data_IF_229390372090
#
_entry.id   IF_229390372090
#
_cell.length_a   1.000
_cell.length_b   1.000
_cell.length_c   1.000
_cell.angle_alpha   90.00
_cell.angle_beta   90.00
_cell.angle_gamma   90.00
#
_symmetry.space_group_name_H-M   'P 1'
#
loop_
_entity.id
_entity.type
_entity.pdbx_description
1 polymer ?
#
# COMPACT_ATOMS: atom_id res chain seq x y z
N UNK A 1 35.86 12.61 -15.77
CA UNK A 1 36.36 11.86 -15.43
C UNK A 1 35.72 12.00 -13.45
N UNK A 2 35.13 11.48 -13.65
CA UNK A 2 34.51 11.18 -11.75
C UNK A 2 35.17 9.51 -11.24
N UNK A 3 36.77 9.81 -10.70
CA UNK A 3 36.90 8.55 -10.44
C UNK A 3 36.34 7.49 -9.23
N UNK A 4 35.56 6.41 -9.52
CA UNK A 4 34.52 5.73 -8.72
C UNK A 4 35.41 4.90 -7.84
N UNK A 5 35.69 6.03 -6.62
CA UNK A 5 36.13 5.06 -5.47
C UNK A 5 35.36 4.05 -4.82
N UNK A 6 35.56 2.91 -4.86
CA UNK A 6 35.50 1.40 -4.46
C UNK A 6 35.19 1.49 -3.07
N UNK A 7 34.70 1.94 -2.46
CA UNK A 7 34.80 1.58 -0.41
C UNK A 7 33.44 0.38 -1.12
N UNK A 8 34.55 -0.58 -0.10
CA UNK A 8 33.28 -1.84 0.51
C UNK A 8 31.90 -1.48 0.93
N UNK A 9 30.74 -2.30 0.57
CA UNK A 9 29.59 -1.96 1.10
C UNK A 9 29.30 -1.75 2.65
N UNK A 10 30.12 -2.47 3.40
CA UNK A 10 29.48 -2.66 4.81
C UNK A 10 31.07 -2.99 5.75
N UNK A 11 31.24 -2.70 6.41
CA UNK A 11 33.11 -2.92 7.30
C UNK A 11 32.52 -4.31 7.66
N UNK A 12 33.33 -5.23 7.08
CA UNK A 12 33.46 -6.65 7.19
C UNK A 12 32.69 -7.63 8.22
N UNK A 13 31.66 -8.37 7.62
CA UNK A 13 31.02 -8.79 8.45
C UNK A 13 31.76 -10.49 8.28
N UNK A 14 32.69 -10.15 9.96
CA UNK A 14 33.04 -11.69 10.32
C UNK A 14 32.28 -12.36 10.46
N UNK A 15 32.24 -13.64 10.13
CA UNK A 15 31.72 -15.19 9.80
C UNK A 15 30.52 -15.22 9.64
N UNK A 16 30.72 -15.94 8.14
CA UNK A 16 29.47 -17.50 8.11
C UNK A 16 30.95 -18.35 8.05
N UNK A 17 30.99 -18.95 9.03
CA UNK A 17 32.00 -20.14 9.06
C UNK A 17 31.06 -21.46 8.63
N UNK A 18 30.80 -21.62 7.14
CA UNK A 18 30.35 -22.65 7.10
C UNK A 18 31.31 -22.94 5.84
N UNK A 19 32.24 -23.27 6.58
CA UNK A 19 33.82 -23.56 5.28
C UNK A 19 33.44 -25.11 4.50
N UNK A 20 33.44 -24.41 3.55
CA UNK A 20 33.41 -26.10 2.57
C UNK A 20 35.20 -26.09 2.53
N UNK A 21 35.31 -27.58 2.75
CA UNK A 21 36.44 -28.33 2.93
C UNK A 21 37.27 -27.03 1.59
N UNK A 22 38.49 -27.28 2.08
CA UNK A 22 39.02 -26.14 1.19
C UNK A 22 39.67 -27.36 -0.34
N UNK A 23 39.18 -26.48 -1.48
CA UNK A 23 39.39 -27.17 -2.49
C UNK A 23 40.52 -27.79 -2.88
N UNK A 24 40.75 -28.89 -2.42
CA UNK A 24 42.30 -29.82 -3.14
C UNK A 24 41.56 -29.64 -4.67
N UNK A 25 42.78 -29.67 -5.49
CA UNK A 25 42.45 -29.52 -6.60
C UNK A 25 41.50 -31.17 -7.72
N UNK A 26 40.48 -30.22 -7.96
CA UNK A 26 39.01 -31.33 -7.98
C UNK A 26 39.68 -32.51 -8.99
N UNK A 27 39.28 -33.87 -8.94
CA UNK A 27 39.30 -35.11 -9.45
C UNK A 27 38.97 -35.00 -11.05
N UNK A 28 38.85 -35.64 -11.89
CA UNK A 28 37.97 -35.03 -13.16
C UNK A 28 36.91 -35.99 -13.30
N UNK A 29 35.83 -35.32 -13.50
CA UNK A 29 33.87 -35.32 -13.89
C UNK A 29 33.71 -36.68 -13.75
N UNK A 30 33.74 -37.16 -12.20
CA UNK A 30 32.50 -38.51 -12.56
C UNK A 30 31.38 -38.73 -12.70
N UNK A 31 30.48 -38.28 -13.97
CA UNK A 31 29.98 -38.51 -14.54
C UNK A 31 28.33 -37.68 -13.98
N UNK A 32 27.21 -37.36 -14.57
CA UNK A 32 25.92 -36.71 -13.78
C UNK A 32 25.25 -37.65 -13.22
N UNK A 33 24.65 -37.21 -11.84
CA UNK A 33 23.65 -37.55 -11.05
C UNK A 33 22.79 -37.98 -11.52
N UNK A 34 22.41 -39.00 -11.18
CA UNK A 34 20.84 -39.85 -11.82
C UNK A 34 20.12 -39.17 -10.68
N UNK A 35 18.76 -39.08 -11.33
CA UNK A 35 17.25 -38.55 -10.81
C UNK A 35 16.72 -39.02 -9.41
N UNK A 36 16.97 -40.65 -9.36
CA UNK A 36 16.64 -40.88 -7.41
C UNK A 36 17.52 -40.54 -6.70
N UNK A 37 19.25 -40.92 -7.36
CA UNK A 37 20.28 -40.40 -6.29
C UNK A 37 19.86 -38.52 -5.40
N UNK A 38 19.89 -37.82 -6.63
CA UNK A 38 19.54 -36.50 -6.54
C UNK A 38 18.48 -36.67 -5.78
N UNK A 39 17.10 -36.95 -6.29
CA UNK A 39 15.72 -36.56 -5.23
C UNK A 39 16.22 -37.20 -3.76
N UNK A 40 16.76 -38.64 -3.69
CA UNK A 40 17.16 -38.70 -2.06
C UNK A 40 18.62 -37.84 -1.48
N UNK A 41 19.40 -37.34 -2.26
CA UNK A 41 20.46 -36.05 -1.96
C UNK A 41 19.44 -34.54 -1.47
N UNK A 42 18.31 -34.15 -2.53
CA UNK A 42 17.78 -32.94 -2.07
C UNK A 42 17.09 -33.36 -1.02
N UNK A 43 16.48 -34.42 -0.79
CA UNK A 43 15.74 -34.68 0.62
C UNK A 43 16.40 -34.88 1.86
N UNK A 44 17.92 -35.34 2.32
CA UNK A 44 18.70 -35.36 2.92
C UNK A 44 18.99 -33.74 3.00
N UNK A 45 19.52 -33.03 2.22
CA UNK A 45 19.40 -31.56 2.38
C UNK A 45 18.22 -30.91 2.79
N UNK A 46 17.59 -31.39 2.29
CA UNK A 46 15.85 -30.68 3.00
C UNK A 46 15.55 -31.22 4.36
N UNK A 47 16.01 -32.24 4.83
CA UNK A 47 16.09 -32.87 6.60
C UNK A 47 16.76 -31.88 7.38
N UNK A 48 18.10 -32.03 6.83
CA UNK A 48 19.41 -31.65 7.68
C UNK A 48 20.26 -30.16 7.03
N UNK A 49 19.30 -28.97 6.53
CA UNK A 49 19.92 -28.12 5.90
C UNK A 49 21.63 -27.81 6.59
N UNK A 50 21.73 -27.80 7.77
CA UNK A 50 22.93 -27.62 8.49
C UNK A 50 23.85 -28.68 8.14
N UNK A 51 23.56 -29.30 7.87
CA UNK A 51 25.28 -30.42 7.08
C UNK A 51 24.80 -30.72 5.37
N UNK A 52 23.75 -29.55 5.03
CA UNK A 52 23.82 -29.21 3.53
C UNK A 52 25.18 -29.41 2.70
N UNK A 53 26.24 -28.60 3.33
CA UNK A 53 27.41 -28.73 2.58
C UNK A 53 28.26 -29.83 2.33
N UNK A 54 28.35 -30.67 3.55
CA UNK A 54 28.83 -32.17 3.53
C UNK A 54 28.72 -32.74 2.56
N UNK A 55 26.80 -33.13 2.31
CA UNK A 55 26.03 -33.68 1.33
C UNK A 55 26.13 -33.50 -0.12
N UNK A 56 26.47 -32.00 -0.63
CA UNK A 56 26.70 -31.56 -1.15
C UNK A 56 27.73 -31.66 -1.92
N UNK A 57 29.53 -31.63 -0.94
CA UNK A 57 30.21 -32.08 -1.18
C UNK A 57 30.52 -32.90 -1.78
N UNK A 58 29.74 -34.42 -1.05
CA UNK A 58 30.15 -35.60 -1.83
C UNK A 58 29.54 -36.03 -3.02
N UNK A 59 29.03 -34.60 -3.31
CA UNK A 59 28.34 -35.04 -4.73
C UNK A 59 28.57 -34.23 -6.15
N UNK A 60 29.89 -33.04 -5.51
CA UNK A 60 29.88 -32.02 -5.85
C UNK A 60 30.82 -31.76 -7.38
N UNK A 61 31.34 -33.10 -8.31
CA UNK A 61 31.50 -33.29 -9.32
C UNK A 61 30.32 -34.15 -10.15
N UNK A 62 29.31 -34.63 -9.39
CA UNK A 62 28.76 -34.95 -10.26
C UNK A 62 27.36 -34.27 -10.23
N UNK A 63 27.16 -33.29 -9.92
CA UNK A 63 25.65 -31.92 -9.82
C UNK A 63 26.00 -30.79 -10.82
N UNK A 64 25.17 -31.03 -11.68
CA UNK A 64 24.71 -29.61 -12.26
C UNK A 64 24.06 -28.51 -11.54
N UNK A 65 24.48 -27.49 -12.26
CA UNK A 65 23.97 -26.24 -12.43
C UNK A 65 22.55 -26.44 -12.28
N UNK A 66 21.81 -26.91 -13.19
CA UNK A 66 20.03 -27.60 -12.73
C UNK A 66 19.65 -28.05 -11.10
N UNK A 67 20.84 -29.11 -11.07
CA UNK A 67 20.78 -29.87 -9.61
C UNK A 67 20.70 -29.20 -8.43
N UNK A 68 21.60 -28.00 -8.30
CA UNK A 68 21.85 -26.77 -7.35
C UNK A 68 20.62 -25.95 -7.01
N UNK A 69 19.79 -25.62 -8.45
CA UNK A 69 18.61 -25.01 -8.15
C UNK A 69 17.54 -25.68 -7.42
N UNK A 70 17.12 -27.27 -7.69
CA UNK A 70 16.12 -28.30 -6.88
C UNK A 70 17.25 -27.75 -5.41
N UNK A 71 18.21 -28.07 -4.88
CA UNK A 71 18.15 -28.19 -3.45
C UNK A 71 18.38 -26.54 -3.04
N UNK A 72 18.44 -25.22 -3.73
CA UNK A 72 17.95 -23.76 -3.30
C UNK A 72 16.95 -23.89 -2.89
N UNK A 73 15.68 -24.39 -3.86
CA UNK A 73 14.19 -24.83 -3.70
C UNK A 73 14.12 -25.28 -2.52
N UNK A 74 14.58 -26.25 -2.10
CA UNK A 74 14.47 -27.11 -0.63
C UNK A 74 14.78 -26.14 0.48
N UNK A 75 16.06 -25.21 0.51
CA UNK A 75 16.43 -24.36 0.93
C UNK A 75 15.68 -23.77 1.62
N UNK A 76 14.83 -22.68 0.67
CA UNK A 76 13.59 -21.88 0.51
C UNK A 76 12.72 -22.13 1.59
N UNK A 77 12.27 -23.41 1.29
CA UNK A 77 10.96 -23.63 2.03
C UNK A 77 11.33 -24.31 3.63
N UNK A 78 12.53 -24.60 4.08
CA UNK A 78 13.05 -24.88 5.15
C UNK A 78 13.33 -23.14 5.99
N UNK A 79 13.43 -22.36 4.81
CA UNK A 79 14.25 -20.94 5.95
C UNK A 79 15.40 -21.04 5.99
N UNK A 80 16.09 -22.07 5.49
CA UNK A 80 17.76 -22.09 5.45
C UNK A 80 18.73 -21.30 4.92
N UNK A 81 18.36 -20.17 5.15
CA UNK A 81 19.54 -18.97 4.33
C UNK A 81 20.93 -19.30 4.19
N UNK A 82 21.54 -19.82 5.42
CA UNK A 82 23.03 -19.61 5.54
C UNK A 82 23.25 -20.86 4.77
N UNK A 83 23.15 -22.19 4.80
CA UNK A 83 22.73 -23.14 3.64
C UNK A 83 22.98 -22.55 2.44
N UNK A 84 21.42 -21.83 2.08
CA UNK A 84 21.89 -21.09 0.67
C UNK A 84 23.09 -19.94 0.63
N UNK A 85 23.77 -19.18 1.16
CA UNK A 85 24.42 -18.49 1.46
C UNK A 85 25.78 -19.08 0.90
N UNK A 86 25.81 -20.29 1.60
CA UNK A 86 27.15 -21.10 1.25
C UNK A 86 27.40 -21.77 0.28
N UNK A 87 26.27 -22.23 -0.32
CA UNK A 87 25.78 -23.18 -1.59
C UNK A 87 26.04 -22.36 -3.00
N UNK A 88 25.84 -20.78 -2.57
CA UNK A 88 25.78 -20.00 -3.45
C UNK A 88 27.14 -19.36 -3.45
N UNK A 89 28.02 -19.36 -2.85
CA UNK A 89 29.55 -18.72 -2.53
C UNK A 89 30.19 -20.15 -3.42
N UNK A 90 29.83 -21.31 -2.93
CA UNK A 90 30.60 -22.66 -3.72
C UNK A 90 30.68 -22.47 -5.09
N UNK A 91 28.55 -22.12 -5.67
CA UNK A 91 28.49 -22.10 -7.13
C UNK A 91 29.50 -21.21 -8.09
N UNK A 92 29.69 -19.64 -7.07
CA UNK A 92 30.74 -18.97 -7.67
C UNK A 92 31.78 -18.88 -7.68
N UNK A 93 32.72 -19.38 -7.02
CA UNK A 93 33.87 -19.99 -7.07
C UNK A 93 34.32 -21.25 -8.16
N UNK A 94 33.11 -22.20 -8.37
CA UNK A 94 33.29 -22.70 -9.66
C UNK A 94 33.43 -22.17 -11.15
N UNK A 95 32.49 -20.50 -10.96
CA UNK A 95 32.14 -20.31 -11.91
C UNK A 95 31.00 -21.02 -12.78
N UNK A 96 29.83 -21.87 -12.26
CA UNK A 96 28.75 -22.34 -12.52
C UNK A 96 27.60 -21.79 -11.86
N UNK A 97 27.65 -20.41 -11.44
CA UNK A 97 26.47 -19.61 -10.67
C UNK A 97 25.94 -18.89 -11.74
N UNK A 98 24.23 -18.56 -12.10
CA UNK A 98 23.55 -18.03 -12.74
C UNK A 98 22.18 -17.08 -12.32
N UNK A 99 21.97 -16.50 -13.06
CA UNK A 99 20.78 -15.74 -12.24
C UNK A 99 19.94 -16.47 -11.71
N UNK A 100 19.69 -17.66 -12.41
CA UNK A 100 18.29 -18.52 -10.96
C UNK A 100 18.94 -18.78 -9.90
N UNK A 101 20.29 -19.15 -9.79
CA UNK A 101 20.84 -18.71 -8.26
C UNK A 101 20.53 -18.34 -7.78
N UNK A 102 20.99 -16.66 -7.89
CA UNK A 102 20.84 -15.59 -7.47
C UNK A 102 19.56 -15.45 -6.98
N UNK A 103 18.58 -15.38 -8.01
CA UNK A 103 16.71 -15.44 -7.90
C UNK A 103 16.35 -16.45 -6.39
N UNK A 104 16.74 -17.29 -6.52
CA UNK A 104 16.61 -19.00 -5.56
C UNK A 104 17.20 -18.30 -4.06
N UNK A 105 18.48 -17.53 -3.85
CA UNK A 105 18.85 -16.65 -3.60
C UNK A 105 18.07 -15.86 -2.52
N UNK A 106 17.71 -14.70 -2.93
CA UNK A 106 17.31 -13.86 -2.58
C UNK A 106 16.04 -14.27 -1.94
N UNK A 107 14.96 -15.22 -2.92
CA UNK A 107 13.72 -15.65 -2.36
C UNK A 107 13.88 -16.47 -1.18
N UNK A 108 14.84 -17.32 -0.89
CA UNK A 108 15.39 -17.83 0.45
C UNK A 108 15.35 -16.68 1.50
N UNK A 109 16.22 -15.70 1.37
CA UNK A 109 16.36 -14.62 2.13
C UNK A 109 14.77 -13.55 2.51
N UNK A 110 14.06 -13.67 1.51
CA UNK A 110 12.85 -12.67 1.59
C UNK A 110 11.68 -13.63 2.69
N UNK A 111 11.83 -15.29 2.24
CA UNK A 111 11.26 -16.16 3.26
C UNK A 111 11.41 -16.52 4.29
N UNK A 112 12.89 -15.46 4.85
CA UNK A 112 13.39 -16.03 6.36
C UNK A 112 13.11 -14.43 6.44
N UNK A 113 12.79 -13.69 5.95
CA UNK A 113 12.34 -12.06 6.43
C UNK A 113 13.83 -11.74 7.18
N UNK A 114 14.76 -11.92 6.75
CA UNK A 114 15.93 -11.78 6.95
C UNK A 114 17.06 -10.75 5.97
N UNK A 115 16.75 -9.84 6.07
CA UNK A 115 17.30 -8.50 5.13
C UNK A 115 18.38 -8.61 5.09
N UNK A 116 19.39 -8.16 6.42
CA UNK A 116 21.14 -8.48 6.37
C UNK A 116 21.42 -9.66 5.67
N UNK A 117 21.00 -11.05 5.53
CA UNK A 117 21.36 -12.36 5.15
C UNK A 117 21.23 -11.96 2.95
N UNK A 118 20.44 -10.99 2.36
CA UNK A 118 20.12 -10.66 1.44
C UNK A 118 21.71 -9.86 0.72
N UNK A 119 21.70 -8.92 2.26
CA UNK A 119 23.29 -7.69 1.78
C UNK A 119 24.33 -8.77 1.95
N UNK A 120 24.05 -9.45 2.63
CA UNK A 120 25.16 -10.95 2.57
C UNK A 120 25.79 -11.42 1.44
N UNK A 121 24.38 -11.38 0.66
CA UNK A 121 24.37 -12.38 -0.85
C UNK A 121 24.57 -11.59 -1.60
N UNK A 122 24.31 -10.20 -1.74
CA UNK A 122 24.78 -9.28 -2.43
C UNK A 122 26.00 -9.11 -3.01
N UNK A 123 27.06 -8.84 -1.32
CA UNK A 123 28.87 -9.18 -1.36
C UNK A 123 29.00 -10.31 -2.03
N UNK A 124 28.17 -11.28 -1.41
CA UNK A 124 28.69 -12.60 -2.21
C UNK A 124 28.84 -12.46 -3.69
N UNK A 125 27.61 -12.01 -4.31
CA UNK A 125 27.39 -12.20 -6.02
C UNK A 125 28.38 -10.69 -6.13
N UNK A 126 28.65 -9.63 -5.67
CA UNK A 126 29.94 -8.95 -5.94
C UNK A 126 29.09 -7.84 -6.90
N UNK A 127 27.68 -7.74 -7.11
CA UNK A 127 27.12 -6.58 -7.32
C UNK A 127 27.23 -5.23 -6.87
N UNK A 128 27.24 -4.32 -7.78
CA UNK A 128 27.31 -4.25 -9.48
C UNK A 128 28.20 -4.50 -10.12
N UNK A 129 29.42 -4.42 -9.69
CA UNK A 129 30.74 -4.87 -10.26
C UNK A 129 31.39 -6.20 -9.55
N UNK A 130 31.55 -6.93 -10.37
CA UNK A 130 32.36 -7.95 -9.62
C UNK A 130 33.42 -8.05 -10.27
N UNK A 131 34.56 -8.07 -9.52
CA UNK A 131 36.13 -8.21 -9.93
C UNK A 131 36.07 -9.53 -10.42
N UNK A 132 35.64 -8.99 -11.70
CA UNK A 132 35.87 -11.07 -12.56
C UNK A 132 34.68 -11.44 -13.24
N UNK A 133 34.49 -12.16 -13.98
CA UNK A 133 33.30 -12.52 -15.23
C UNK A 133 31.89 -11.98 -14.12
N UNK A 134 31.37 -11.09 -15.12
CA UNK A 134 30.04 -10.70 -14.78
C UNK A 134 28.73 -11.76 -14.47
N UNK A 135 28.62 -11.92 -13.57
CA UNK A 135 27.44 -13.06 -13.21
C UNK A 135 26.17 -11.89 -14.05
N UNK A 136 25.73 -12.79 -15.24
CA UNK A 136 24.53 -12.13 -16.43
C UNK A 136 23.23 -11.88 -15.08
N UNK A 137 22.69 -10.92 -14.66
CA UNK A 137 21.92 -11.00 -13.80
C UNK A 137 20.77 -10.40 -14.83
N UNK A 138 19.29 -10.21 -14.57
CA UNK A 138 18.18 -10.30 -14.91
C UNK A 138 17.24 -9.49 -14.34
N UNK A 139 16.56 -8.42 -14.55
CA UNK A 139 15.65 -7.63 -13.99
C UNK A 139 14.57 -8.37 -13.17
N UNK A 140 14.16 -9.82 -13.14
CA UNK A 140 13.78 -10.76 -12.15
C UNK A 140 14.81 -10.60 -10.85
N UNK A 141 16.03 -11.38 -10.99
CA UNK A 141 16.66 -11.02 -10.25
C UNK A 141 16.96 -10.19 -9.17
N UNK A 142 17.16 -8.91 -9.48
CA UNK A 142 17.05 -7.38 -9.04
C UNK A 142 16.27 -7.04 -8.22
N UNK A 143 14.94 -7.46 -9.17
CA UNK A 143 13.60 -7.29 -8.52
C UNK A 143 13.42 -7.96 -7.09
N UNK A 144 13.87 -8.92 -6.90
CA UNK A 144 13.92 -10.71 -5.68
C UNK A 144 14.61 -10.12 -5.14
N UNK A 145 15.84 -9.41 -5.53
CA UNK A 145 16.95 -8.95 -4.12
C UNK A 145 16.20 -7.35 -3.23
N UNK A 146 15.67 -6.47 -4.53
CA UNK A 146 14.86 -5.34 -3.62
C UNK A 146 14.18 -6.09 -2.74
N UNK A 147 13.14 -7.05 -3.17
CA UNK A 147 12.02 -7.35 -1.80
C UNK A 147 12.44 -8.35 -1.04
N UNK A 148 13.55 -8.94 -1.20
CA UNK A 148 14.79 -9.83 0.08
C UNK A 148 15.37 -8.63 1.02
N UNK A 149 15.16 -7.86 0.60
CA UNK A 149 15.90 -6.12 1.39
C UNK A 149 14.99 -5.43 2.13
N UNK A 150 13.96 -5.50 1.48
CA UNK A 150 12.56 -4.84 2.08
C UNK A 150 11.63 -5.66 3.16
N UNK A 151 12.33 -7.15 3.62
CA UNK A 151 11.76 -8.30 3.98
C UNK A 151 12.46 -8.06 5.25
N UNK A 152 11.16 -8.12 6.59
CA UNK A 152 11.81 -8.00 7.80
C UNK A 152 10.49 -8.91 8.31
N UNK A 153 10.64 -9.31 9.94
CA UNK A 153 9.24 -9.57 11.01
C UNK A 153 8.63 -9.23 10.99
N UNK A 154 7.07 -9.48 11.33
CA UNK A 154 6.01 -8.81 11.54
C UNK A 154 6.26 -7.92 12.78
N UNK A 155 5.88 -6.28 12.98
CA UNK A 155 6.17 -5.51 14.10
C UNK A 155 7.52 -4.97 14.13
N UNK A 156 8.24 -5.11 13.44
CA UNK A 156 9.97 -4.70 13.32
C UNK A 156 10.24 -3.70 12.30
N UNK A 157 11.04 -2.54 12.28
CA UNK A 157 10.58 -1.94 11.49
C UNK A 157 12.29 -2.57 10.95
N UNK A 158 12.52 -2.45 9.43
CA UNK A 158 13.35 -2.42 8.46
C UNK A 158 14.97 -1.50 8.69
N UNK A 159 15.81 -2.77 8.85
CA UNK A 159 16.98 -1.97 9.17
C UNK A 159 17.52 -0.67 8.45
N UNK A 160 17.89 0.85 8.72
CA UNK A 160 18.36 1.16 7.75
C UNK A 160 19.57 0.99 6.64
N UNK A 161 20.23 0.12 6.99
CA UNK A 161 21.23 -0.68 6.07
C UNK A 161 20.58 -1.39 4.89
N UNK A 162 19.41 -1.99 5.33
CA UNK A 162 18.57 -2.76 4.24
C UNK A 162 17.91 -1.78 3.00
N UNK A 163 17.25 -0.95 4.05
CA UNK A 163 16.32 0.25 3.29
C UNK A 163 17.98 1.07 1.98
N UNK A 164 18.40 1.27 2.39
CA UNK A 164 19.39 1.89 1.67
C UNK A 164 20.34 1.33 0.46
N UNK A 165 20.60 -0.63 0.97
CA UNK A 165 20.92 -1.44 -0.01
C UNK A 165 19.58 -1.72 -1.20
N UNK A 166 18.55 -1.31 -1.02
CA UNK A 166 17.41 -1.48 -1.57
C UNK A 166 17.13 -0.57 -2.62
N UNK A 167 17.50 1.10 -2.09
CA UNK A 167 17.98 2.07 -2.87
C UNK A 167 18.49 1.91 -4.11
N UNK A 168 20.15 1.75 -3.68
CA UNK A 168 21.28 1.19 -4.56
C UNK A 168 21.09 0.12 -5.38
N UNK A 169 20.07 -0.70 -5.21
CA UNK A 169 20.03 -1.96 -6.32
C UNK A 169 19.04 -1.12 -7.56
N UNK A 170 17.89 -0.09 -6.65
CA UNK A 170 17.61 0.62 -7.52
C UNK A 170 18.01 1.64 -8.73
N UNK A 171 18.32 1.84 -8.23
CA UNK A 171 19.43 3.45 -8.52
C UNK A 171 20.63 3.00 -9.11
N UNK A 172 21.60 2.20 -8.92
CA UNK A 172 22.46 1.80 -9.29
C UNK A 172 23.00 0.75 -10.06
N UNK A 173 22.56 -0.39 -9.50
CA UNK A 173 22.91 -1.67 -10.30
C UNK A 173 21.80 -2.08 -11.42
N UNK A 174 20.79 -1.95 -11.09
CA UNK A 174 19.47 -2.26 -12.39
C UNK A 174 19.92 -1.16 -13.35
N UNK A 175 20.46 -0.25 -13.30
CA UNK A 175 20.77 0.87 -14.58
C UNK A 175 22.59 0.36 -14.58
N UNK A 176 23.06 0.07 -13.67
CA UNK A 176 24.84 -0.49 -14.35
C UNK A 176 25.05 -1.92 -14.77
N UNK A 177 23.95 -2.97 -15.33
CA UNK A 177 23.42 -4.15 -16.19
C UNK A 177 23.21 -3.48 -17.19
N UNK A 178 22.77 -2.32 -17.25
CA UNK A 178 21.79 -1.98 -18.79
C UNK A 178 20.15 -2.65 -18.65
N UNK A 179 19.84 -2.57 -17.80
CA UNK A 179 18.81 -3.15 -17.40
C UNK A 179 17.37 -1.73 -16.76
N UNK A 180 16.59 -1.60 -16.93
CA UNK A 180 15.74 0.04 -17.09
C UNK A 180 14.85 -0.91 -15.23
N UNK A 181 14.15 -0.30 -14.57
CA UNK A 181 13.72 -0.28 -13.39
C UNK A 181 12.44 -0.13 -13.61
N UNK A 182 11.58 -1.66 -13.61
CA UNK A 182 9.62 -1.79 -14.21
C UNK A 182 9.14 -1.22 -12.84
N UNK A 183 7.69 -1.41 -13.00
CA UNK A 183 6.84 -0.48 -12.06
C UNK A 183 6.56 -1.36 -10.74
N UNK A 184 6.95 -2.98 -10.44
CA UNK A 184 7.38 -3.89 -9.79
C UNK A 184 8.33 -3.59 -9.06
N UNK A 185 9.71 -2.73 -9.47
CA UNK A 185 11.50 -2.69 -9.13
C UNK A 185 10.67 -1.46 -7.98
N UNK A 186 10.33 -0.27 -8.76
CA UNK A 186 9.33 0.96 -7.92
C UNK A 186 8.89 0.56 -6.52
N UNK A 187 7.75 -0.43 -6.76
CA UNK A 187 6.83 -0.89 -6.13
C UNK A 187 7.78 -1.70 -4.44
N UNK A 188 8.68 -2.56 -5.04
CA UNK A 188 9.63 -3.26 -4.09
C UNK A 188 10.16 -2.17 -3.53
N UNK A 189 10.48 -1.21 -3.65
CA UNK A 189 11.13 0.08 -2.79
C UNK A 189 10.60 0.67 -2.72
N UNK A 190 10.13 0.88 -3.08
CA UNK A 190 9.03 1.94 -2.04
C UNK A 190 7.95 1.11 -0.70
N UNK A 191 7.57 -0.10 -1.09
CA UNK A 191 7.40 -1.21 0.37
C UNK A 191 8.93 -1.52 1.18
N UNK A 192 9.89 -1.45 1.06
CA UNK A 192 10.71 -1.27 1.80
C UNK A 192 10.99 -0.31 2.64
N UNK A 193 11.24 1.03 2.00
CA UNK A 193 11.04 2.22 2.70
C UNK A 193 9.97 2.79 3.66
N UNK A 194 8.76 2.42 3.16
CA UNK A 194 7.61 2.36 4.11
C UNK A 194 8.08 1.56 5.26
N UNK A 195 8.25 0.27 5.17
CA UNK A 195 8.62 -0.95 6.99
C UNK A 195 10.16 -0.27 7.43
N UNK A 196 10.83 0.60 6.06
CA UNK A 196 11.91 1.63 7.56
C UNK A 196 11.38 2.55 7.86
N UNK A 197 10.27 2.92 7.65
CA UNK A 197 10.08 4.74 7.93
C UNK A 197 10.66 5.37 7.60
N UNK A 198 10.97 5.34 6.33
CA UNK A 198 11.73 6.40 5.66
C UNK A 198 11.14 7.35 4.63
N UNK A 199 9.86 8.04 4.98
CA UNK A 199 9.12 9.01 4.08
C UNK A 199 9.58 9.91 3.12
N UNK A 200 11.04 10.36 3.47
CA UNK A 200 11.68 11.59 2.62
C UNK A 200 12.38 10.63 1.37
N UNK A 201 13.13 9.66 1.36
CA UNK A 201 13.36 9.16 0.21
C UNK A 201 11.97 8.00 -0.40
N UNK A 202 10.88 7.98 0.30
CA UNK A 202 9.98 6.98 -0.23
C UNK A 202 9.47 8.16 -1.48
N UNK A 203 8.92 9.18 -1.02
CA UNK A 203 8.59 10.24 -1.87
C UNK A 203 9.38 10.78 -3.14
N UNK A 204 11.33 10.63 -2.95
CA UNK A 204 11.52 11.22 -3.93
C UNK A 204 11.73 10.01 -4.95
N UNK A 205 11.92 8.47 -4.83
CA UNK A 205 11.53 7.57 -5.11
C UNK A 205 10.38 7.41 -6.11
N UNK A 206 9.13 7.50 -5.40
CA UNK A 206 7.86 7.80 -6.05
C UNK A 206 7.84 8.86 -7.29
N UNK A 207 8.19 9.77 -6.95
CA UNK A 207 8.69 11.27 -7.77
C UNK A 207 9.48 10.76 -9.40
N UNK A 208 10.39 10.29 -8.89
CA UNK A 208 10.92 9.18 -10.43
C UNK A 208 10.38 8.59 -11.18
N UNK A 209 9.78 7.50 -10.24
CA UNK A 209 8.37 6.63 -10.87
C UNK A 209 7.71 7.06 -11.59
N UNK A 210 7.21 8.49 -10.95
CA UNK A 210 6.25 9.09 -12.38
C UNK A 210 6.55 9.22 -13.79
N UNK A 211 7.90 9.61 -13.57
CA UNK A 211 8.89 10.41 -15.22
C UNK A 211 9.35 9.21 -15.76
N UNK A 212 9.39 7.76 -15.27
CA UNK A 212 9.66 6.69 -16.10
C UNK A 212 8.41 5.84 -16.16
N UNK A 213 7.94 5.57 -15.20
CA UNK A 213 6.69 4.44 -15.41
C UNK A 213 5.86 4.92 -14.40
N UNK A 214 4.09 4.54 -15.46
CA UNK A 214 3.20 5.31 -14.51
C UNK A 214 3.13 4.34 -12.92
N UNK A 215 2.64 5.00 -11.95
CA UNK A 215 2.31 4.44 -11.00
C UNK A 215 0.69 3.94 -10.85
N UNK A 216 0.83 2.68 -10.11
CA UNK A 216 -0.54 1.81 -9.70
C UNK A 216 -0.70 2.18 -8.44
N UNK A 217 -2.12 2.39 -8.00
CA UNK A 217 -2.62 1.95 -6.85
C UNK A 217 -1.88 1.33 -5.67
N UNK A 218 -1.23 0.32 -6.03
CA UNK A 218 -0.08 -0.28 -4.76
C UNK A 218 0.99 0.97 -4.29
N UNK A 219 1.86 1.73 -5.60
CA UNK A 219 3.05 2.44 -5.55
C UNK A 219 2.93 3.50 -4.76
N UNK A 220 1.24 4.26 -5.01
CA UNK A 220 0.38 5.34 -4.37
C UNK A 220 0.38 4.99 -2.76
N UNK A 221 -0.22 4.02 -2.39
CA UNK A 221 -0.49 3.66 -1.05
C UNK A 221 1.25 3.05 -0.05
N UNK A 222 2.21 2.67 -0.96
CA UNK A 222 3.35 2.25 -0.31
C UNK A 222 3.64 4.00 0.04
N UNK A 223 3.85 4.26 -0.79
CA UNK A 223 4.61 5.96 -0.98
C UNK A 223 3.95 6.90 0.51
N UNK A 224 2.96 6.85 0.55
CA UNK A 224 1.54 7.70 1.34
C UNK A 224 1.72 7.04 2.86
N UNK A 225 1.78 5.56 2.87
CA UNK A 225 2.11 4.98 3.97
C UNK A 225 3.69 5.63 4.44
N UNK A 226 5.15 5.37 3.56
CA UNK A 226 6.11 6.00 4.19
C UNK A 226 6.07 7.32 4.55
N UNK A 227 5.41 7.99 3.82
CA UNK A 227 5.09 9.88 4.53
C UNK A 227 4.83 9.60 5.50
N UNK A 228 3.65 9.17 5.88
CA UNK A 228 2.99 8.79 7.08
C UNK A 228 3.37 8.89 8.18
N UNK A 229 4.69 7.36 8.18
CA UNK A 229 5.17 6.89 8.92
C UNK A 229 6.17 8.40 9.63
N UNK A 230 6.30 9.24 8.73
CA UNK A 230 7.32 10.36 9.24
C UNK A 230 7.38 11.84 9.40
N UNK A 231 5.39 11.48 9.63
CA UNK A 231 4.84 13.08 9.78
C UNK A 231 5.31 13.93 8.87
N UNK A 232 5.43 13.30 7.69
CA UNK A 232 5.37 14.02 6.18
C UNK A 232 4.01 14.38 5.63
N UNK A 233 2.90 14.19 5.82
CA UNK A 233 1.23 14.12 5.07
C UNK A 233 1.11 14.63 4.33
N UNK A 234 1.70 16.17 4.53
CA UNK A 234 1.31 17.02 3.87
C UNK A 234 2.31 17.05 2.32
N UNK A 235 3.28 16.74 2.18
CA UNK A 235 4.09 16.65 1.00
C UNK A 235 3.76 15.14 0.33
N UNK A 236 3.14 13.76 1.12
CA UNK A 236 2.60 12.90 0.55
C UNK A 236 1.16 13.48 -0.02
N UNK A 237 0.21 13.88 0.42
CA UNK A 237 -0.84 14.85 -0.11
C UNK A 237 -0.42 16.08 -1.60
N UNK A 238 0.59 16.96 -1.58
CA UNK A 238 0.80 17.36 -2.51
C UNK A 238 1.30 16.49 -3.83
N UNK A 239 1.48 15.54 -3.88
CA UNK A 239 1.93 14.15 -4.48
C UNK A 239 0.57 13.87 -4.78
N UNK A 240 -0.47 13.31 -3.92
CA UNK A 240 -1.45 12.84 -4.24
C UNK A 240 -2.04 13.94 -5.50
N UNK A 241 -2.42 15.37 -4.87
CA UNK A 241 -2.85 16.48 -5.54
C UNK A 241 -2.74 16.52 -7.31
N UNK A 242 -0.98 16.21 -7.10
CA UNK A 242 -0.69 16.17 -8.63
C UNK A 242 -1.16 15.32 -9.46
N UNK A 243 -1.29 14.28 -9.00
CA UNK A 243 -2.10 13.71 -9.70
C UNK A 243 -3.17 13.49 -10.52
N UNK A 244 -4.10 14.22 -10.11
CA UNK A 244 -4.97 14.64 -11.31
C UNK A 244 -5.03 15.10 -11.83
N UNK A 245 -4.25 16.28 -11.59
CA UNK A 245 -3.56 17.62 -13.06
C UNK A 245 -3.19 16.74 -13.79
N UNK A 246 -2.69 15.46 -14.10
CA UNK A 246 -1.67 15.09 -15.10
C UNK A 246 -3.15 14.24 -16.40
N UNK A 247 -2.81 14.79 -17.23
CA UNK A 247 -3.53 14.39 -18.68
C UNK A 247 -3.74 12.82 -18.92
N UNK A 248 -3.38 12.31 -18.25
CA UNK A 248 -3.62 10.46 -18.38
C UNK A 248 -3.71 9.66 -17.29
N UNK A 249 -3.92 10.23 -16.63
CA UNK A 249 -3.69 9.80 -15.02
C UNK A 249 -5.34 9.94 -14.67
N UNK A 250 -6.50 8.65 -14.75
CA UNK A 250 -7.83 9.19 -14.44
C UNK A 250 -8.48 9.03 -13.45
N UNK A 251 -9.67 9.93 -13.91
CA UNK A 251 -10.80 9.50 -12.54
C UNK A 251 -10.22 8.70 -11.31
N UNK A 252 -10.20 9.11 -9.84
CA UNK A 252 -10.02 8.05 -8.90
C UNK A 252 -10.38 7.83 -8.60
N UNK A 253 -10.36 6.42 -8.71
CA UNK A 253 -11.62 4.94 -8.49
C UNK A 253 -11.68 4.77 -7.03
N UNK A 254 -12.64 3.80 -6.65
CA UNK A 254 -12.96 3.48 -5.35
C UNK A 254 -11.60 2.37 -4.70
N UNK A 255 -11.02 1.99 -5.40
CA UNK A 255 -9.86 1.41 -5.26
C UNK A 255 -8.56 2.53 -4.67
N UNK A 256 -8.93 3.31 -5.34
CA UNK A 256 -7.68 4.57 -5.67
C UNK A 256 -7.86 5.26 -4.12
N UNK A 257 -9.39 5.96 -3.75
CA UNK A 257 -9.12 6.30 -2.44
C UNK A 257 -9.30 5.39 -1.38
N UNK A 258 -9.75 4.03 -1.69
CA UNK A 258 -9.24 3.29 -0.31
C UNK A 258 -7.91 3.40 0.12
N UNK A 259 -6.96 2.56 -1.02
CA UNK A 259 -5.71 2.80 -0.61
C UNK A 259 -5.13 3.80 -0.14
N UNK A 260 -5.40 5.11 -0.05
CA UNK A 260 -5.12 6.55 0.57
C UNK A 260 -6.13 6.81 2.23
N UNK A 261 -6.93 6.38 2.00
CA UNK A 261 -7.81 6.88 3.74
C UNK A 261 -7.44 5.50 4.27
N UNK A 262 -7.23 4.29 3.94
CA UNK A 262 -6.23 2.97 4.69
C UNK A 262 -5.18 3.61 5.26
N UNK A 263 -4.31 4.65 5.11
CA UNK A 263 -3.14 5.37 5.70
C UNK A 263 -3.54 6.44 6.39
N UNK A 264 -4.13 7.45 5.46
CA UNK A 264 -4.62 8.75 6.21
C UNK A 264 -6.02 8.78 6.78
N UNK A 265 -7.03 7.63 7.35
CA UNK A 265 -8.16 7.88 8.39
C UNK A 265 -7.55 8.51 9.72
N UNK A 266 -9.02 9.28 10.37
CA UNK A 266 -8.31 10.32 10.89
C UNK A 266 -7.71 11.40 11.61
N UNK A 267 -6.76 11.72 10.29
CA UNK A 267 -6.40 12.80 9.94
C UNK A 267 -7.44 13.86 9.23
N UNK A 268 -7.52 15.16 9.67
CA UNK A 268 -7.61 16.44 8.65
C UNK A 268 -7.91 16.20 7.40
N UNK A 269 -6.39 15.25 6.61
CA UNK A 269 -6.60 15.33 5.05
C UNK A 269 -7.27 13.77 4.90
N UNK A 270 -7.25 12.77 5.60
CA UNK A 270 -7.86 11.59 5.35
C UNK A 270 -9.91 12.37 4.85
N UNK A 271 -9.88 13.49 5.64
CA UNK A 271 -11.17 14.14 6.09
C UNK A 271 -11.56 14.68 4.69
N UNK A 272 -10.28 15.31 4.32
CA UNK A 272 -10.80 15.63 2.84
C UNK A 272 -10.72 15.02 1.70
N UNK A 273 -9.50 13.97 1.71
CA UNK A 273 -9.32 12.99 0.77
C UNK A 273 -10.88 12.40 0.44
N UNK A 274 -11.54 12.00 1.69
CA UNK A 274 -12.93 11.08 2.06
C UNK A 274 -14.35 12.00 1.11
N UNK A 275 -14.08 13.42 1.46
CA UNK A 275 -14.92 14.07 0.59
C UNK A 275 -15.13 14.41 -0.50
N UNK A 276 -13.96 14.68 -1.42
CA UNK A 276 -13.95 14.54 -2.43
C UNK A 276 -14.17 12.86 -3.04
N UNK A 277 -13.67 11.75 -2.40
CA UNK A 277 -14.13 10.38 -3.16
C UNK A 277 -15.71 10.74 -2.80
N UNK A 278 -16.63 11.47 -2.11
CA UNK A 278 -17.84 11.79 -1.83
C UNK A 278 -18.11 11.90 -2.84
N UNK A 279 -17.56 13.22 -3.16
CA UNK A 279 -18.19 14.23 -4.53
C UNK A 279 -17.96 13.53 -5.83
N UNK A 280 -16.72 12.77 -5.88
CA UNK A 280 -16.67 12.18 -7.30
C UNK A 280 -17.05 10.87 -7.73
N UNK A 281 -18.23 10.75 -6.58
CA UNK A 281 -19.27 9.51 -6.21
C UNK A 281 -18.29 8.59 -6.70
N UNK A 282 -17.08 8.26 -6.09
CA UNK A 282 -16.38 7.00 -5.80
C UNK A 282 -17.18 5.95 -5.12
N UNK A 283 -17.66 6.34 -4.23
CA UNK A 283 -18.44 5.33 -2.57
C UNK A 283 -19.80 5.91 -3.55
N UNK A 284 -20.29 4.68 -4.33
CA UNK A 284 -21.75 4.64 -4.26
C UNK A 284 -22.52 3.39 -3.44
N UNK A 285 -23.81 4.40 -2.80
CA UNK A 285 -25.18 3.56 -2.24
C UNK A 285 -24.02 3.13 -0.74
N UNK A 286 -23.06 4.10 -0.64
CA UNK A 286 -22.86 3.73 1.07
C UNK A 286 -23.18 4.42 1.49
N UNK A 287 -24.16 5.43 1.40
CA UNK A 287 -25.45 6.29 2.03
C UNK A 287 -26.48 6.09 1.73
N UNK A 288 -27.28 5.88 2.69
CA UNK A 288 -28.82 5.97 2.13
C UNK A 288 -29.76 6.06 3.05
N UNK A 289 -30.91 6.40 2.83
CA UNK A 289 -31.90 6.83 3.77
C UNK A 289 -33.34 6.82 3.69
N UNK A 290 -33.89 5.90 4.47
CA UNK A 290 -35.73 5.79 4.53
C UNK A 290 -36.45 5.90 5.26
N UNK A 291 -37.08 7.54 5.41
CA UNK A 291 -37.68 7.54 6.83
C UNK A 291 -36.65 8.64 7.49
N UNK A 292 -36.99 7.89 9.50
CA UNK A 292 -36.11 8.34 9.71
C UNK A 292 -34.88 7.52 10.20
N UNK A 293 -34.64 6.52 9.30
CA UNK A 293 -33.30 5.31 9.27
C UNK A 293 -32.46 5.81 8.06
N UNK A 294 -31.16 6.17 8.89
CA UNK A 294 -29.73 6.11 8.07
C UNK A 294 -29.33 5.39 7.85
N UNK A 295 -28.82 4.82 6.83
CA UNK A 295 -28.09 3.47 6.51
C UNK A 295 -26.47 3.81 6.19
N UNK A 296 -25.60 3.76 6.53
CA UNK A 296 -24.59 3.29 6.33
C UNK A 296 -23.53 2.19 5.63
N UNK A 297 -23.70 1.74 4.73
CA UNK A 297 -22.94 0.74 4.03
C UNK A 297 -21.30 0.31 3.78
N UNK A 298 -20.86 -0.03 4.72
CA UNK A 298 -19.16 -0.14 4.45
C UNK A 298 -18.81 -1.25 4.02
N UNK A 299 -19.51 -1.75 2.76
CA UNK A 299 -19.26 -3.07 2.34
C UNK A 299 -17.71 -2.95 1.37
N UNK A 300 -18.09 -2.15 0.50
CA UNK A 300 -17.25 -1.85 -0.38
C UNK A 300 -16.16 -1.11 0.01
N UNK A 301 -15.88 -0.45 1.12
CA UNK A 301 -15.10 0.43 1.75
C UNK A 301 -13.58 -0.57 2.38
N UNK A 302 -12.38 0.01 2.22
CA UNK A 302 -11.22 -0.75 3.19
C UNK A 302 -11.29 -0.53 4.65
N UNK A 303 -10.54 -0.63 5.20
CA UNK A 303 -10.59 -0.39 6.57
C UNK A 303 -10.46 1.11 6.75
N UNK A 304 -9.69 1.85 6.54
CA UNK A 304 -9.35 3.03 7.33
C UNK A 304 -10.29 3.87 5.94
N UNK A 305 -10.87 3.31 4.50
CA UNK A 305 -12.09 4.24 4.43
C UNK A 305 -13.31 4.16 5.22
N UNK A 306 -13.37 2.63 5.51
CA UNK A 306 -14.79 2.57 6.49
C UNK A 306 -14.77 3.63 7.99
N UNK A 307 -13.47 3.44 8.49
CA UNK A 307 -13.29 4.58 9.68
C UNK A 307 -13.56 5.67 9.49
N UNK A 308 -12.75 6.17 8.52
CA UNK A 308 -13.30 7.49 7.85
C UNK A 308 -14.48 8.04 7.42
N UNK A 309 -15.47 7.18 6.82
CA UNK A 309 -16.56 7.30 6.87
C UNK A 309 -18.04 7.11 7.93
N UNK A 310 -16.85 6.47 9.34
CA UNK A 310 -17.73 6.74 10.26
C UNK A 310 -17.16 8.04 11.08
N UNK A 311 -16.40 8.49 11.03
CA UNK A 311 -15.69 9.73 11.42
C UNK A 311 -16.44 10.72 11.41
N UNK A 312 -16.89 10.43 9.80
CA UNK A 312 -17.26 11.68 8.42
C UNK A 312 -18.80 11.78 9.60
N UNK A 313 -19.50 10.43 9.07
CA UNK A 313 -20.95 10.56 10.00
C UNK A 313 -21.14 10.55 11.47
N UNK A 314 -20.15 10.56 12.32
CA UNK A 314 -20.03 11.27 13.09
C UNK A 314 -20.39 12.80 13.73
N UNK A 315 -19.22 13.20 12.77
CA UNK A 315 -19.56 14.44 13.06
C UNK A 315 -21.00 15.18 12.35
N UNK A 316 -21.33 14.71 11.13
CA UNK A 316 -22.84 14.73 10.46
C UNK A 316 -23.48 14.90 11.73
N UNK A 317 -23.88 13.70 11.98
CA UNK A 317 -25.10 13.78 12.87
C UNK A 317 -25.35 14.63 14.07
N UNK A 318 -24.20 15.62 14.23
CA UNK A 318 -24.00 16.65 15.19
C UNK A 318 -24.17 17.92 14.25
N UNK A 319 -24.55 17.66 13.10
CA UNK A 319 -24.81 19.31 12.47
C UNK A 319 -26.16 19.52 12.16
N UNK A 320 -26.52 20.92 12.30
CA UNK A 320 -27.59 21.05 11.77
C UNK A 320 -28.60 21.01 10.57
N UNK A 321 -27.47 20.48 9.36
CA UNK A 321 -28.40 19.71 8.16
C UNK A 321 -29.12 18.65 8.62
N UNK A 322 -27.99 17.55 9.64
CA UNK A 322 -29.07 16.49 10.10
C UNK A 322 -30.13 16.71 10.60
N UNK A 323 -30.54 17.23 12.07
CA UNK A 323 -31.47 17.86 12.07
C UNK A 323 -32.62 18.14 11.08
N UNK A 324 -32.02 18.88 9.98
CA UNK A 324 -33.13 19.98 9.67
C UNK A 324 -33.91 18.89 8.55
N UNK A 325 -33.03 17.62 7.86
CA UNK A 325 -33.22 16.45 7.08
C UNK A 325 -34.34 15.48 8.27
N UNK A 326 -33.80 15.51 9.00
CA UNK A 326 -34.62 14.31 10.12
C UNK A 326 -36.47 15.41 10.45
N UNK A 327 -36.06 16.28 10.75
CA UNK A 327 -37.60 16.95 10.83
C UNK A 327 -38.29 17.12 9.58
N UNK A 328 -37.80 17.43 8.49
CA UNK A 328 -38.79 17.52 7.21
C UNK A 328 -39.32 15.81 6.64
N UNK A 329 -38.69 15.09 6.87
CA UNK A 329 -39.12 13.77 6.41
C UNK A 329 -39.77 12.47 7.58
N UNK A 330 -39.32 12.58 9.05
CA UNK A 330 -39.56 11.91 9.86
C UNK A 330 -40.01 12.33 11.55
N UNK A 331 -40.62 13.58 11.56
CA UNK A 331 -40.32 14.45 13.17
C UNK A 331 -41.25 14.05 13.82
N UNK A 332 -41.89 12.74 13.65
CA UNK A 332 -42.57 11.96 14.81
C UNK A 332 -41.72 10.61 15.53
N UNK A 333 -40.62 10.60 14.77
CA UNK A 333 -39.91 9.44 15.13
C UNK A 333 -38.46 9.42 15.08
N UNK A 334 -38.09 8.53 16.49
CA UNK A 334 -36.36 9.42 16.36
C UNK A 334 -35.31 8.70 15.37
N UNK A 335 -34.48 9.75 15.16
CA UNK A 335 -32.86 9.28 14.25
C UNK A 335 -32.79 8.32 14.88
N UNK A 336 -32.96 7.19 13.55
CA UNK A 336 -32.16 5.90 13.11
C UNK A 336 -30.57 6.09 12.76
N UNK A 337 -29.38 5.25 13.14
CA UNK A 337 -28.33 5.13 12.49
C UNK A 337 -28.22 3.57 12.07
N UNK A 338 -28.23 2.98 11.19
CA UNK A 338 -27.56 1.35 11.13
C UNK A 338 -26.14 1.44 10.08
N UNK A 339 -25.35 0.86 10.42
CA UNK A 339 -23.80 1.01 9.78
C UNK A 339 -23.89 -0.66 9.43
N UNK A 340 -23.89 -1.13 8.04
CA UNK A 340 -23.27 -2.16 7.98
C UNK A 340 -22.15 -2.54 7.73
N UNK A 341 -21.39 -3.78 8.35
CA UNK A 341 -20.28 -4.16 8.14
C UNK A 341 -19.80 -5.91 7.79
N UNK A 342 -20.27 -6.32 6.54
CA UNK A 342 -20.22 -7.54 5.93
C UNK A 342 -20.97 -7.98 4.49
N UNK A 343 -20.34 -8.98 3.86
CA UNK A 343 -19.05 -10.16 4.31
C UNK A 343 -17.87 -9.75 3.88
N UNK A 344 -17.45 -10.04 4.79
CA UNK A 344 -15.67 -10.17 4.32
C UNK A 344 -15.05 -11.45 3.84
N UNK A 345 -14.88 -11.57 2.37
CA UNK A 345 -14.15 -12.21 1.51
C UNK A 345 -14.01 -11.74 -0.06
N UNK A 346 -14.46 -10.23 -0.23
CA UNK A 346 -13.64 -9.34 -1.26
C UNK A 346 -12.23 -8.99 -1.51
N UNK A 347 -11.47 -9.05 -0.56
CA UNK A 347 -10.31 -8.42 -0.16
C UNK A 347 -9.22 -9.12 -1.53
N UNK A 348 -8.96 -8.92 -2.45
CA UNK A 348 -7.98 -8.79 -3.36
C UNK A 348 -6.26 -9.50 -2.62
N UNK A 349 -5.90 -10.77 -2.96
CA UNK A 349 -4.72 -11.30 -2.24
C UNK A 349 -3.67 -10.42 -1.65
N UNK A 350 -3.27 -9.61 -2.28
CA UNK A 350 -2.56 -8.54 -1.58
C UNK A 350 -2.73 -7.81 -0.21
N UNK A 351 -3.96 -7.37 0.05
CA UNK A 351 -4.63 -7.10 1.23
C UNK A 351 -4.66 -7.88 2.67
N UNK A 352 -4.21 -9.32 2.40
CA UNK A 352 -4.02 -10.49 2.92
C UNK A 352 -2.50 -10.73 3.88
N UNK A 353 -1.45 -9.67 3.27
CA UNK A 353 -0.52 -10.04 3.53
C UNK A 353 0.15 -8.88 4.85
N UNK A 354 -0.69 -8.18 4.87
CA UNK A 354 -0.38 -7.01 6.13
C UNK A 354 -1.11 -7.51 7.04
N UNK A 355 0.08 -7.49 8.26
CA UNK A 355 -0.09 -8.31 9.45
C UNK A 355 -1.36 -7.31 10.42
N UNK A 356 -2.55 -7.86 10.73
CA UNK A 356 -3.40 -7.29 11.58
C UNK A 356 -5.21 -7.75 10.85
N UNK A 357 -5.63 -8.47 10.39
CA UNK A 357 -6.90 -8.99 10.26
C UNK A 357 -7.99 -8.20 11.31
N UNK A 358 -7.81 -7.18 12.03
CA UNK A 358 -8.84 -6.67 12.41
C UNK A 358 -10.29 -6.60 11.78
N UNK A 359 -11.39 -7.14 11.55
CA UNK A 359 -12.58 -7.04 10.71
C UNK A 359 -12.83 -5.13 10.93
N UNK A 360 -13.18 -5.23 9.71
CA UNK A 360 -13.59 -3.84 9.22
C UNK A 360 -14.89 -3.59 10.76
N UNK A 361 -15.17 -4.08 10.92
CA UNK A 361 -16.41 -4.03 12.00
C UNK A 361 -15.67 -4.09 13.23
N UNK A 362 -14.49 -4.47 13.80
CA UNK A 362 -13.63 -4.43 15.01
C UNK A 362 -12.81 -2.99 15.16
N UNK A 363 -12.57 -2.54 13.79
CA UNK A 363 -11.98 -1.68 13.59
C UNK A 363 -13.07 -0.18 13.92
N UNK A 364 -14.54 -0.21 13.44
CA UNK A 364 -15.47 0.50 13.30
C UNK A 364 -16.34 0.85 14.95
N UNK A 365 -16.64 -0.97 15.66
CA UNK A 365 -16.84 -1.22 17.03
C UNK A 365 -15.63 -0.24 17.94
N UNK A 366 -14.52 -0.35 17.79
CA UNK A 366 -13.23 0.40 18.45
C UNK A 366 -13.72 2.05 18.45
N UNK A 367 -13.89 2.39 17.20
CA UNK A 367 -13.83 3.86 17.06
C UNK A 367 -15.13 4.85 17.53
N UNK A 368 -16.37 3.48 17.42
CA UNK A 368 -17.89 3.86 17.60
C UNK A 368 -17.59 3.95 19.34
N UNK A 369 -17.25 2.90 20.04
CA UNK A 369 -16.55 3.26 21.43
C UNK A 369 -15.68 4.16 22.12
N UNK A 370 -14.86 4.46 20.95
CA UNK A 370 -14.19 5.77 21.61
C UNK A 370 -15.21 6.80 21.67
N UNK A 371 -15.41 7.25 20.74
CA UNK A 371 -16.69 8.22 20.36
C UNK A 371 -17.56 8.11 21.60
N UNK A 372 -18.09 7.37 22.38
CA UNK A 372 -19.07 6.76 23.31
C UNK A 372 -20.06 6.97 22.42
N UNK A 373 -20.43 6.37 21.68
CA UNK A 373 -21.16 5.83 20.94
C UNK A 373 -21.80 4.80 21.34
N UNK A 374 -22.52 4.11 22.22
CA UNK A 374 -23.70 3.41 22.16
C UNK A 374 -24.24 2.45 20.93
N UNK A 375 -23.91 1.05 20.67
CA UNK A 375 -24.29 -0.05 19.82
C UNK A 375 -25.32 -0.63 20.22
N UNK A 376 -26.35 -0.89 19.31
CA UNK A 376 -27.43 -2.34 19.93
C UNK A 376 -27.34 -3.04 18.38
N UNK A 377 -26.80 -4.37 19.14
CA UNK A 377 -26.66 -5.41 17.95
C UNK A 377 -27.45 -5.99 17.48
N UNK A 378 -27.52 -6.22 16.29
CA UNK A 378 -28.88 -6.83 15.19
C UNK A 378 -28.79 -8.23 15.60
N UNK A 379 -30.02 -8.89 15.10
CA UNK A 379 -30.34 -9.99 15.06
C UNK A 379 -29.68 -11.13 14.07
N UNK A 380 -29.01 -9.86 12.81
CA UNK A 380 -28.70 -10.46 12.02
C UNK A 380 -26.97 -9.83 11.87
N UNK A 381 -25.84 -10.94 11.91
CA UNK A 381 -24.41 -10.36 12.12
C UNK A 381 -24.07 -9.62 10.57
N UNK A 382 -23.00 -8.71 11.15
CA UNK A 382 -22.72 -7.88 9.69
C UNK A 382 -23.70 -6.36 9.86
N UNK A 383 -24.17 -6.08 11.13
CA UNK A 383 -24.80 -4.44 10.86
C UNK A 383 -24.85 -3.90 12.47
N UNK A 384 -24.53 -3.07 12.87
CA UNK A 384 -24.54 -2.55 14.27
C UNK A 384 -25.25 -1.22 14.13
N UNK A 385 -26.28 -0.94 14.97
CA UNK A 385 -27.07 -0.01 15.13
C UNK A 385 -26.76 1.01 15.85
N UNK A 386 -26.88 2.45 16.11
CA UNK A 386 -26.64 3.02 17.47
C UNK A 386 -27.84 3.45 18.05
N UNK A 387 -27.58 3.38 19.21
CA UNK A 387 -28.61 4.23 19.99
C UNK A 387 -29.19 5.39 19.82
N UNK A 388 -30.79 5.18 20.06
CA UNK A 388 -31.36 6.48 19.39
C UNK A 388 -31.20 7.15 20.27
N UNK A 389 -31.65 7.23 21.57
CA UNK A 389 -31.22 8.28 22.42
C UNK A 389 -29.74 9.04 22.52
N UNK A 390 -28.69 8.16 22.00
CA UNK A 390 -27.30 9.06 21.79
C UNK A 390 -27.51 10.02 21.11
N UNK A 391 -28.26 9.51 19.75
CA UNK A 391 -28.45 10.15 18.07
C UNK A 391 -29.43 11.22 18.83
N UNK A 392 -30.47 11.30 19.32
CA UNK A 392 -31.19 12.72 19.56
C UNK A 392 -30.21 13.53 20.37
N UNK A 393 -29.92 13.28 21.40
CA UNK A 393 -28.98 14.44 22.19
C UNK A 393 -27.70 14.88 21.93
N UNK A 394 -27.13 14.28 20.93
CA UNK A 394 -26.03 14.82 20.04
C UNK A 394 -26.57 15.39 18.32
N UNK A 395 -28.15 14.99 18.37
CA UNK A 395 -28.84 15.90 17.45
C UNK A 395 -29.25 17.24 18.17
N UNK A 396 -29.28 17.23 19.33
CA UNK A 396 -30.29 18.32 20.19
C UNK A 396 -28.72 19.42 21.13
N UNK A 397 -27.68 18.39 21.01
CA UNK A 397 -26.86 20.07 22.12
C UNK A 397 -26.16 21.02 21.05
N UNK A 398 -26.10 22.23 21.75
CA UNK A 398 -25.72 23.41 21.56
C UNK A 398 -25.76 24.30 19.91
N UNK A 399 -26.28 25.39 20.26
CA UNK A 399 -26.50 26.55 18.80
C UNK A 399 -24.82 27.42 18.61
N UNK A 400 -23.95 26.98 17.77
CA UNK A 400 -23.41 28.09 17.15
C UNK A 400 -24.49 28.87 16.24
N UNK A 401 -24.13 30.05 16.75
CA UNK A 401 -24.62 31.52 15.81
C UNK A 401 -24.42 30.77 14.53
N UNK A 402 -25.36 30.94 13.44
CA UNK A 402 -24.88 30.37 11.58
C UNK A 402 -24.04 31.58 11.70
N UNK A 403 -23.02 31.34 11.10
CA UNK A 403 -21.98 31.92 10.46
C UNK A 403 -22.81 32.44 8.94
N UNK A 404 -22.63 33.94 8.99
CA UNK A 404 -23.48 35.01 7.86
C UNK A 404 -22.84 33.83 6.62
N UNK A 405 -23.47 32.85 6.20
CA UNK A 405 -22.94 31.93 5.26
C UNK A 405 -23.53 32.55 4.12
N UNK A 406 -22.68 33.55 3.48
CA UNK A 406 -23.07 33.81 1.76
C UNK A 406 -22.34 32.65 0.91
N UNK A 407 -23.21 31.84 0.26
CA UNK A 407 -23.14 31.01 -0.21
C UNK A 407 -22.57 31.50 -1.49
N UNK A 408 -21.44 30.42 -2.15
CA UNK A 408 -20.49 30.97 -2.99
C UNK A 408 -20.87 29.80 -4.53
N UNK A 409 -21.21 30.37 -5.64
CA UNK A 409 -21.00 29.52 -7.24
C UNK A 409 -19.87 28.83 -7.46
N UNK A 410 -19.75 27.63 -7.50
CA UNK A 410 -18.58 26.86 -7.68
C UNK A 410 -19.17 26.29 -9.00
N UNK A 411 -18.65 27.05 -10.47
CA UNK A 411 -18.07 26.73 -11.70
C UNK A 411 -19.54 27.29 -12.93
N UNK A 412 -18.61 27.86 -13.69
CA UNK A 412 -19.19 28.37 -14.84
C UNK A 412 -18.52 27.73 -16.09
N UNK A 413 -19.31 26.17 -16.18
CA UNK A 413 -18.82 25.56 -17.62
C UNK A 413 -20.06 26.52 -18.79
N UNK A 414 -19.95 27.26 -19.19
CA UNK A 414 -20.56 27.62 -20.85
C UNK A 414 -21.38 29.03 -20.66
N UNK A 415 -20.99 30.10 -20.75
CA UNK A 415 -21.36 31.10 -21.19
C UNK A 415 -20.40 32.60 -21.09
N UNK A 416 -20.10 33.53 -22.33
CA UNK A 416 -19.24 34.53 -22.18
C UNK A 416 -20.08 35.73 -21.34
N UNK A 417 -19.45 36.56 -21.13
CA UNK A 417 -19.57 38.46 -20.59
C UNK A 417 -21.58 38.17 -20.96
N UNK A 418 -22.06 37.76 -20.47
CA UNK A 418 -23.53 37.78 -20.13
C UNK A 418 -24.28 38.69 -18.72
N UNK A 419 -25.21 39.26 -19.30
CA UNK A 419 -25.74 40.12 -17.69
C UNK A 419 -25.98 39.36 -16.46
N UNK A 420 -25.53 39.25 -15.52
CA UNK A 420 -25.75 39.58 -14.27
C UNK A 420 -27.66 39.51 -14.11
N UNK A 421 -28.08 38.65 -13.93
CA UNK A 421 -30.00 38.18 -13.22
C UNK A 421 -29.47 37.79 -11.40
N UNK A 422 -30.68 38.24 -11.10
CA UNK A 422 -30.93 37.99 -9.89
C UNK A 422 -32.04 37.03 -10.02
N UNK A 423 -31.89 35.95 -9.56
CA UNK A 423 -32.01 34.43 -9.41
C UNK A 423 -31.73 33.85 -7.80
N UNK A 424 -32.91 33.56 -7.53
CA UNK A 424 -32.94 32.37 -6.19
C UNK A 424 -33.24 31.19 -6.71
N UNK A 425 -32.47 30.58 -5.98
CA UNK A 425 -32.35 29.08 -6.60
C UNK A 425 -32.55 27.96 -5.22
N UNK A 426 -33.35 27.56 -5.42
CA UNK A 426 -33.40 26.12 -4.23
C UNK A 426 -32.80 25.09 -4.45
N UNK A 427 -31.96 24.78 -3.72
CA UNK A 427 -31.37 23.26 -3.63
C UNK A 427 -32.31 22.35 -3.08
N UNK A 428 -32.58 21.11 -4.11
CA UNK A 428 -33.55 20.37 -4.50
C UNK A 428 -33.27 19.44 -3.19
N UNK A 429 -32.17 19.18 -2.64
CA UNK A 429 -31.65 18.38 -1.26
C UNK A 429 -31.89 18.60 -0.23
N UNK A 430 -31.49 19.93 0.44
CA UNK A 430 -31.51 21.31 1.49
C UNK A 430 -32.52 22.23 1.73
N UNK A 431 -32.93 22.25 0.49
CA UNK A 431 -34.09 23.30 0.63
C UNK A 431 -33.67 25.20 0.52
N UNK A 432 -32.39 25.18 0.76
CA UNK A 432 -31.87 26.58 1.09
C UNK A 432 -31.92 27.03 -0.27
N UNK A 433 -32.11 28.49 0.01
CA UNK A 433 -32.66 29.58 -1.33
C UNK A 433 -31.14 29.68 -1.16
N UNK A 434 -30.59 30.10 -2.79
CA UNK A 434 -29.34 30.91 -2.84
C UNK A 434 -29.92 31.79 -3.70
N UNK A 435 -29.35 33.22 -3.22
CA UNK A 435 -29.85 34.34 -4.16
C UNK A 435 -28.16 34.48 -4.44
N UNK A 436 -28.60 34.31 -5.75
CA UNK A 436 -27.21 35.22 -6.42
C UNK A 436 -27.44 36.04 -7.56
N UNK A 437 -26.69 37.06 -7.95
CA UNK A 437 -26.57 37.54 -9.22
C UNK A 437 -26.02 36.41 -10.30
N UNK A 438 -26.61 35.88 -10.72
CA UNK A 438 -25.87 34.45 -11.70
C UNK A 438 -26.22 35.39 -13.10
N UNK A 439 -24.87 34.26 -14.33
CA UNK A 439 -25.06 35.15 -15.68
C UNK A 439 -26.18 34.07 -16.45
N UNK A 440 -26.50 34.57 -17.38
CA UNK A 440 -27.61 33.85 -18.12
C UNK A 440 -26.86 33.07 -18.95
N UNK A 441 -27.45 31.02 -19.14
CA UNK A 441 -27.11 30.41 -19.22
C UNK A 441 -26.45 29.48 -18.59
N UNK A 442 -26.61 29.88 -16.96
CA UNK A 442 -26.23 28.81 -15.61
C UNK A 442 -26.45 27.45 -15.91
N UNK A 443 -26.12 26.23 -16.25
CA UNK A 443 -26.62 24.97 -16.03
C UNK A 443 -26.65 24.45 -15.18
N UNK A 444 -25.82 24.41 -13.81
CA UNK A 444 -25.79 24.01 -12.56
C UNK A 444 -25.55 24.59 -11.60
N UNK A 445 -25.39 24.03 -10.21
CA UNK A 445 -25.48 25.17 -9.36
C UNK A 445 -25.16 24.07 -8.37
N UNK A 446 -23.63 24.34 -6.78
CA UNK A 446 -23.51 23.27 -5.90
C UNK A 446 -24.10 24.47 -4.73
N UNK A 447 -24.36 23.31 -4.00
CA UNK A 447 -24.59 23.91 -2.60
C UNK A 447 -23.72 24.34 -1.52
N UNK A 448 -23.46 25.27 -1.03
CA UNK A 448 -22.23 25.07 -0.11
C UNK A 448 -22.06 24.36 0.92
N UNK A 449 -24.04 24.05 1.68
CA UNK A 449 -24.27 23.63 2.66
C UNK A 449 -24.04 22.41 2.98
N UNK A 450 -24.45 21.44 1.82
CA UNK A 450 -24.84 20.20 1.58
C UNK A 450 -23.95 19.51 0.57
N UNK A 451 -22.89 20.34 -0.40
CA UNK A 451 -22.10 20.23 -1.64
C UNK A 451 -23.01 19.63 -2.83
N UNK A 452 -24.25 19.36 -2.97
CA UNK A 452 -25.14 18.69 -3.62
C UNK A 452 -24.70 19.88 -4.72
N UNK A 453 -24.72 18.93 -5.98
CA UNK A 453 -24.63 19.65 -7.31
C UNK A 453 -26.22 19.33 -8.24
N UNK A 454 -26.85 20.52 -8.56
CA UNK A 454 -28.06 20.48 -9.01
C UNK A 454 -28.38 21.18 -10.20
N UNK A 455 -29.17 20.71 -11.16
CA UNK A 455 -29.37 21.75 -12.42
C UNK A 455 -30.27 23.04 -11.97
N UNK A 456 -29.66 24.07 -12.93
CA UNK A 456 -30.51 25.34 -12.58
C UNK A 456 -31.38 25.48 -13.56
N UNK A 457 -32.47 25.30 -13.60
CA UNK A 457 -33.55 25.23 -14.87
C UNK A 457 -33.96 27.14 -15.11
N UNK A 458 -33.20 27.30 -15.86
CA UNK A 458 -33.75 28.43 -16.74
C UNK A 458 -35.34 28.63 -17.51
N UNK A 459 -35.69 30.27 -16.80
CA UNK A 459 -36.88 30.14 -17.24
C UNK A 459 -37.06 31.09 -18.21
#
# INVERSE_FOLDING_TARGET
MVLATSAPLFPNPAAARTRWPTLAAAPPPAGKIDGRRLAKLVERVRRSPKSASFYLNEEAEALSPRAYSRVLKGFRDRKAWRATLSTIAHLKAREELNSIHATLGFSTCAACQNAMAAIELLDILGLPHGRGASLDVDLRCLNQAIVALGSAPPRTLLPAPAASAALRVLHDFIPGTGLQPDAFSYEAALSALSRAGDGSSALSVFREMRRAVAPDVVCIGAALSAANHCGESERALSLFDSMEVEPNHHCWDQLSYNAVLDVLHGTREGERIFADAVAARAYRDFLSRRGARWTLDLHGLSSGAAQQAVLWMLQKVQSSHFRDVHAAHAPDSPPQLTIVVGKGNGRLAWQRSSAGNRSVQASVERLLAEAKAPVVRTSKGGAVELCSEWLERHAADEPHAPPEGQCHVVSLEGSGPGQLREHTVTCPTCRQSLHAFLPEGLVSAQCSECQDVFPVRGH
#
